data_IF_462781261374
#
_entry.id   IF_462781261374
#
_cell.length_a   1.000
_cell.length_b   1.000
_cell.length_c   1.000
_cell.angle_alpha   90.00
_cell.angle_beta   90.00
_cell.angle_gamma   90.00
#
_symmetry.space_group_name_H-M   'P 1'
#
loop_
_entity.id
_entity.type
_entity.pdbx_description
1 polymer ?
#
# COMPACT_ATOMS: atom_id res chain seq x y z
N UNK A 1 -27.73 0.55 85.72
CA UNK A 1 -28.65 0.74 85.00
C UNK A 1 -29.02 -0.92 85.05
N UNK A 2 -30.08 -1.32 84.34
CA UNK A 2 -30.94 -2.30 84.18
C UNK A 2 -30.28 -3.76 84.10
N UNK A 3 -30.70 -4.99 84.71
CA UNK A 3 -30.62 -6.34 84.97
C UNK A 3 -31.40 -6.73 83.46
N UNK A 4 -31.09 -8.21 83.04
CA UNK A 4 -32.08 -9.10 82.98
C UNK A 4 -31.33 -10.60 82.24
N UNK A 5 -31.04 -11.40 82.66
CA UNK A 5 -31.31 -12.71 82.74
C UNK A 5 -32.07 -13.37 81.25
N UNK A 6 -31.41 -14.19 80.81
CA UNK A 6 -32.22 -15.56 80.50
C UNK A 6 -31.23 -16.29 79.00
N UNK A 7 -31.80 -17.38 79.57
CA UNK A 7 -31.50 -18.81 79.09
C UNK A 7 -32.75 -19.49 78.04
N UNK A 8 -32.34 -20.69 77.82
CA UNK A 8 -32.99 -21.38 76.43
C UNK A 8 -32.59 -21.20 75.37
N UNK A 9 -32.59 -22.16 74.59
CA UNK A 9 -32.65 -23.83 74.50
C UNK A 9 -32.47 -23.82 72.76
N UNK A 10 -32.09 -25.07 72.41
CA UNK A 10 -31.53 -26.33 71.05
C UNK A 10 -33.23 -25.50 70.36
N UNK A 11 -32.45 -26.01 68.72
CA UNK A 11 -33.62 -27.01 68.20
C UNK A 11 -32.38 -27.15 66.85
N UNK A 12 -32.25 -28.32 66.35
CA UNK A 12 -31.73 -28.45 65.33
C UNK A 12 -32.48 -28.97 64.68
N UNK A 13 -32.67 -28.55 63.16
CA UNK A 13 -33.82 -28.79 61.71
C UNK A 13 -32.92 -29.48 61.04
N UNK A 14 -32.76 -29.89 60.62
CA UNK A 14 -32.52 -30.35 59.32
C UNK A 14 -33.65 -30.22 57.94
N UNK A 15 -33.23 -29.68 57.30
CA UNK A 15 -33.99 -29.76 56.01
C UNK A 15 -33.58 -29.35 54.98
N UNK A 16 -33.83 -30.32 54.31
CA UNK A 16 -33.10 -30.66 52.70
C UNK A 16 -33.19 -29.63 51.59
N UNK A 17 -32.60 -28.83 51.23
CA UNK A 17 -33.28 -28.18 49.70
C UNK A 17 -32.14 -27.95 48.87
N UNK A 18 -32.61 -28.68 47.67
CA UNK A 18 -31.80 -28.97 46.47
C UNK A 18 -31.36 -27.96 46.26
N UNK A 19 -29.98 -28.35 45.43
CA UNK A 19 -28.83 -27.48 45.19
C UNK A 19 -29.03 -28.22 43.88
N UNK A 20 -29.77 -27.85 42.69
CA UNK A 20 -28.79 -27.92 41.33
C UNK A 20 -27.78 -27.59 41.02
N UNK A 21 -27.23 -28.33 40.78
CA UNK A 21 -26.04 -28.53 40.10
C UNK A 21 -26.18 -27.93 38.70
N UNK A 22 -26.19 -26.33 38.43
CA UNK A 22 -25.91 -25.43 37.40
C UNK A 22 -24.55 -26.60 36.48
N UNK A 23 -24.54 -27.20 35.91
CA UNK A 23 -23.05 -27.67 34.79
C UNK A 23 -22.61 -26.30 33.94
N UNK A 24 -22.18 -25.76 34.69
CA UNK A 24 -21.00 -24.47 34.10
C UNK A 24 -20.57 -25.52 32.63
N UNK A 25 -21.19 -25.41 31.52
CA UNK A 25 -20.73 -25.74 30.45
C UNK A 25 -19.20 -24.83 30.06
N UNK A 26 -18.06 -25.30 30.52
CA UNK A 26 -16.31 -24.69 29.58
C UNK A 26 -17.56 -24.93 28.15
N UNK A 27 -17.30 -24.10 27.53
CA UNK A 27 -17.16 -23.75 25.84
C UNK A 27 -15.46 -23.23 26.07
N UNK A 28 -14.71 -23.93 26.47
CA UNK A 28 -13.54 -23.57 25.45
C UNK A 28 -13.93 -23.32 23.82
N UNK A 29 -14.32 -22.15 23.98
CA UNK A 29 -14.24 -21.70 22.04
C UNK A 29 -12.86 -22.22 21.41
N UNK A 30 -13.03 -23.49 20.45
CA UNK A 30 -12.20 -24.37 20.18
C UNK A 30 -11.84 -23.09 19.17
N UNK A 31 -10.59 -22.59 19.10
CA UNK A 31 -10.22 -22.13 17.62
C UNK A 31 -10.57 -22.38 15.96
N UNK A 32 -11.44 -21.84 15.09
CA UNK A 32 -11.63 -22.24 14.07
C UNK A 32 -10.39 -22.46 13.23
N UNK A 33 -10.51 -24.09 13.12
CA UNK A 33 -8.82 -24.52 12.28
C UNK A 33 -8.76 -24.00 11.14
N UNK A 34 -7.94 -23.96 10.89
CA UNK A 34 -7.12 -23.41 9.61
C UNK A 34 -7.05 -24.21 8.54
N UNK A 35 -7.75 -23.81 7.55
CA UNK A 35 -6.93 -24.43 6.45
C UNK A 35 -6.52 -23.64 5.22
N UNK A 36 -5.45 -24.18 4.53
CA UNK A 36 -5.26 -23.54 3.33
C UNK A 36 -4.23 -22.51 3.06
N UNK A 37 -3.27 -23.00 4.59
CA UNK A 37 -2.47 -21.89 4.63
C UNK A 37 -1.48 -21.81 3.52
N UNK A 38 -1.16 -22.59 2.56
CA UNK A 38 -0.19 -22.47 1.48
C UNK A 38 -0.99 -21.37 0.53
N UNK A 39 -2.34 -20.66 0.90
CA UNK A 39 -2.54 -19.79 -0.58
C UNK A 39 -2.52 -18.42 0.65
N UNK A 40 -1.57 -18.65 1.61
CA UNK A 40 -1.03 -17.34 2.32
C UNK A 40 -0.61 -16.26 2.04
N UNK A 41 -0.07 -15.12 2.38
CA UNK A 41 0.50 -14.08 2.10
C UNK A 41 0.18 -13.37 1.01
N UNK A 42 1.12 -12.48 0.49
CA UNK A 42 0.73 -11.49 -0.37
C UNK A 42 0.76 -11.71 -2.21
N UNK A 43 -0.74 -11.49 -3.24
CA UNK A 43 -0.74 -11.30 -4.36
C UNK A 43 -0.44 -10.03 -4.73
N UNK A 44 0.32 -9.88 -5.92
CA UNK A 44 0.66 -8.07 -6.04
C UNK A 44 0.39 -8.10 -7.68
N UNK A 45 0.17 -6.96 -8.37
CA UNK A 45 0.09 -6.74 -9.65
C UNK A 45 -0.80 -5.38 -10.20
N UNK A 46 -1.38 -5.62 -11.08
CA UNK A 46 -2.28 -4.27 -11.44
C UNK A 46 -3.96 -4.45 -11.52
N UNK A 47 -4.16 -3.02 -11.14
CA UNK A 47 -5.96 -3.15 -10.59
C UNK A 47 -6.69 -1.83 -12.03
N UNK A 48 -6.34 -2.37 -12.70
CA UNK A 48 -6.79 -1.74 -14.34
C UNK A 48 -8.64 -1.45 -14.12
N UNK A 49 -8.53 -0.56 -14.83
CA UNK A 49 -10.74 -0.16 -15.30
C UNK A 49 -10.66 -1.53 -16.02
N UNK A 50 -12.53 -2.16 -15.31
CA UNK A 50 -12.67 -3.12 -16.52
C UNK A 50 -14.38 -1.93 -16.87
N UNK A 51 -14.66 -1.02 -15.92
CA UNK A 51 -16.54 -0.44 -16.32
C UNK A 51 -15.98 0.56 -15.43
N UNK A 52 -16.46 1.93 -16.66
CA UNK A 52 -15.92 3.34 -15.95
C UNK A 52 -17.12 4.20 -16.83
N UNK A 53 -18.17 4.88 -16.17
CA UNK A 53 -18.81 6.00 -16.51
C UNK A 53 -17.92 7.03 -17.46
N UNK A 54 -17.86 7.11 -18.94
CA UNK A 54 -17.25 8.08 -20.41
C UNK A 54 -17.90 8.87 -20.09
N UNK A 55 -18.95 9.37 -19.94
CA UNK A 55 -19.45 10.67 -19.83
C UNK A 55 -19.13 11.49 -19.04
N UNK A 56 -18.20 10.83 -18.24
CA UNK A 56 -17.36 12.28 -16.96
C UNK A 56 -16.09 12.44 -17.74
N UNK A 57 -15.34 13.63 -17.07
CA UNK A 57 -14.11 13.77 -17.11
C UNK A 57 -13.04 12.28 -16.17
N UNK A 58 -11.98 11.96 -16.61
CA UNK A 58 -10.96 11.02 -16.19
C UNK A 58 -10.64 11.94 -14.80
N UNK A 59 -11.11 10.95 -13.82
CA UNK A 59 -10.51 11.45 -12.42
C UNK A 59 -9.48 10.27 -11.84
N UNK A 60 -9.74 9.39 -11.98
CA UNK A 60 -9.24 8.49 -11.26
C UNK A 60 -8.39 7.30 -12.42
N UNK A 61 -6.97 6.77 -12.01
CA UNK A 61 -6.21 6.47 -12.54
C UNK A 61 -6.94 4.71 -13.27
N UNK A 62 -5.92 4.66 -14.48
CA UNK A 62 -6.72 3.55 -14.99
C UNK A 62 -6.12 2.11 -14.13
N UNK A 63 -4.80 2.27 -14.23
CA UNK A 63 -3.84 1.60 -13.22
C UNK A 63 -3.55 1.96 -12.00
N UNK A 64 -3.57 1.20 -11.12
CA UNK A 64 -3.04 1.08 -9.77
C UNK A 64 -2.10 -0.22 -9.20
N UNK A 65 -1.40 -0.04 -8.81
CA UNK A 65 -0.75 -1.30 -8.07
C UNK A 65 -1.73 -1.64 -6.88
N UNK A 66 -1.93 -2.77 -6.91
CA UNK A 66 -3.11 -3.89 -5.80
C UNK A 66 -1.91 -5.05 -5.15
N UNK A 67 -2.16 -5.03 -3.67
CA UNK A 67 -1.90 -5.95 -3.14
C UNK A 67 -2.96 -6.73 -2.19
N UNK A 68 -3.02 -7.46 -2.61
CA UNK A 68 -4.19 -8.97 -1.79
C UNK A 68 -3.17 -9.60 -1.11
N UNK A 69 -3.53 -9.57 0.12
CA UNK A 69 -2.61 -10.36 1.40
C UNK A 69 -4.07 -11.30 2.17
N UNK A 70 -3.80 -12.58 2.15
CA UNK A 70 -4.80 -13.22 2.69
C UNK A 70 -4.15 -13.73 3.59
N UNK A 71 -4.51 -13.78 4.87
CA UNK A 71 -4.02 -13.69 6.14
C UNK A 71 -4.02 -15.07 6.95
N UNK A 72 -5.73 -15.32 6.81
CA UNK A 72 -6.37 -16.66 7.60
C UNK A 72 -7.39 -17.10 6.78
N UNK A 73 -7.69 -18.44 6.65
CA UNK A 73 -8.66 -19.52 5.60
C UNK A 73 -9.31 -20.14 6.91
N UNK A 74 -10.77 -20.56 6.69
CA UNK A 74 -11.21 -21.55 7.94
C UNK A 74 -12.16 -21.91 7.18
N UNK A 75 -12.88 -22.87 7.59
CA UNK A 75 -14.32 -23.36 6.76
C UNK A 75 -15.08 -21.98 6.91
N UNK A 76 -15.45 -21.18 7.53
CA UNK A 76 -16.11 -20.81 7.61
C UNK A 76 -15.78 -19.13 7.12
N UNK A 77 -14.61 -18.58 7.02
CA UNK A 77 -14.60 -17.41 7.16
C UNK A 77 -12.66 -17.09 6.34
N UNK A 78 -12.56 -15.92 5.51
CA UNK A 78 -11.70 -15.72 4.94
C UNK A 78 -11.09 -14.10 5.98
N UNK A 79 -10.14 -14.13 5.80
CA UNK A 79 -9.67 -12.56 6.49
C UNK A 79 -8.62 -12.34 5.75
N UNK A 80 -7.77 -11.01 5.17
CA UNK A 80 -7.14 -10.45 4.76
C UNK A 80 -6.99 -9.48 4.00
N UNK A 81 -6.26 -8.50 3.51
CA UNK A 81 -6.52 -6.71 3.76
C UNK A 81 -5.96 -6.74 2.04
N UNK A 82 -6.74 -5.49 1.71
CA UNK A 82 -6.16 -4.98 -0.32
C UNK A 82 -5.39 -3.42 0.80
N UNK A 83 -4.32 -3.78 -0.49
CA UNK A 83 -3.75 -2.27 -0.30
C UNK A 83 -3.31 -1.64 -1.70
N UNK A 84 -4.17 -0.78 -1.81
CA UNK A 84 -5.03 0.00 -3.20
C UNK A 84 -4.25 1.36 -3.14
N UNK A 85 -3.57 2.19 -3.77
CA UNK A 85 -3.46 3.67 -3.92
C UNK A 85 -2.28 4.10 -2.09
N UNK A 86 -2.03 3.45 -1.35
CA UNK A 86 -1.58 3.84 0.05
C UNK A 86 -2.64 3.38 0.87
N UNK A 87 -4.03 3.07 0.05
CA UNK A 87 -4.88 2.96 1.18
C UNK A 87 -4.81 0.74 1.51
N UNK A 88 -4.74 1.08 2.75
CA UNK A 88 -4.93 -0.71 3.62
C UNK A 88 -6.48 -0.65 4.06
N UNK A 89 -7.24 -1.45 3.51
CA UNK A 89 -8.57 -1.79 3.86
C UNK A 89 -8.90 -3.47 4.53
N UNK A 90 -9.04 -3.66 5.58
CA UNK A 90 -9.20 -5.48 6.12
C UNK A 90 -10.07 -5.88 5.41
N UNK A 91 -10.36 -7.12 4.84
CA UNK A 91 -10.81 -7.90 4.04
C UNK A 91 -11.89 -9.29 4.49
N UNK A 92 -12.78 -9.03 4.48
CA UNK A 92 -13.24 -10.41 5.36
C UNK A 92 -14.94 -11.24 4.17
N UNK A 93 -14.93 -12.59 4.04
CA UNK A 93 -15.34 -12.79 3.26
C UNK A 93 -15.39 -14.61 3.64
N UNK A 94 -15.91 -15.52 2.32
CA UNK A 94 -15.86 -16.69 2.33
C UNK A 94 -14.76 -17.14 0.97
N UNK A 95 -14.44 -18.63 1.20
CA UNK A 95 -13.81 -19.17 0.35
C UNK A 95 -15.13 -20.73 -0.11
N UNK A 96 -15.38 -20.92 -1.25
CA UNK A 96 -15.56 -21.91 -1.81
C UNK A 96 -14.60 -22.58 -2.52
N UNK A 97 -15.16 -24.01 -2.92
CA UNK A 97 -14.38 -25.08 -4.09
C UNK A 97 -15.40 -25.83 -4.91
N UNK A 98 -15.30 -25.32 -5.93
CA UNK A 98 -15.75 -25.88 -7.18
C UNK A 98 -14.86 -26.95 -8.05
N UNK A 99 -15.02 -28.27 -7.72
CA UNK A 99 -13.91 -29.07 -8.39
C UNK A 99 -12.34 -28.71 -7.82
N UNK A 100 -11.48 -28.39 -8.95
CA UNK A 100 -10.28 -27.83 -8.53
C UNK A 100 -10.07 -26.42 -8.67
N UNK A 101 -11.28 -25.64 -8.64
CA UNK A 101 -11.42 -23.76 -8.04
C UNK A 101 -11.70 -23.59 -7.34
N UNK A 102 -10.54 -22.74 -6.73
CA UNK A 102 -11.23 -21.86 -5.21
C UNK A 102 -11.39 -21.19 -5.25
N UNK A 103 -12.85 -20.31 -5.19
CA UNK A 103 -13.06 -19.66 -5.39
C UNK A 103 -13.42 -18.45 -3.99
N UNK A 104 -13.30 -17.16 -3.90
CA UNK A 104 -13.31 -16.22 -2.89
C UNK A 104 -14.21 -15.30 -3.44
N UNK A 105 -15.04 -14.42 -2.36
CA UNK A 105 -15.66 -13.37 -2.01
C UNK A 105 -15.18 -12.36 -1.09
N UNK A 106 -14.39 -11.73 -0.96
CA UNK A 106 -14.29 -10.60 -0.21
C UNK A 106 -14.52 -9.67 0.07
N UNK A 107 -14.86 -8.92 0.86
CA UNK A 107 -15.67 -7.59 1.34
C UNK A 107 -14.72 -6.83 2.22
N UNK A 108 -14.70 -5.40 1.42
CA UNK A 108 -14.38 -4.01 2.23
C UNK A 108 -15.10 -3.76 3.26
N UNK A 109 -15.39 -3.34 4.51
CA UNK A 109 -15.97 -2.33 5.50
C UNK A 109 -17.25 -2.01 4.83
N UNK A 110 -17.16 -1.59 3.74
CA UNK A 110 -17.93 -0.39 3.69
C UNK A 110 -18.41 1.05 4.47
N UNK A 111 -17.13 1.33 5.10
CA UNK A 111 -17.33 2.40 5.61
C UNK A 111 -16.82 3.50 5.14
N UNK A 112 -15.64 3.13 3.79
CA UNK A 112 -15.76 4.02 2.77
C UNK A 112 -15.99 4.27 1.65
N UNK A 113 -15.54 5.71 0.82
CA UNK A 113 -16.77 5.77 -0.93
C UNK A 113 -15.59 5.34 -1.59
N UNK A 114 -14.36 4.33 -1.39
CA UNK A 114 -13.66 3.27 -2.18
C UNK A 114 -13.78 1.90 -1.91
N UNK A 115 -14.86 1.54 -1.07
CA UNK A 115 -14.73 0.18 -0.71
C UNK A 115 -15.75 -0.49 -2.19
N UNK A 116 -15.28 -1.68 -2.12
CA UNK A 116 -15.98 -2.63 -2.55
C UNK A 116 -16.03 -3.93 -2.25
N UNK A 117 -16.32 -4.95 -3.36
CA UNK A 117 -16.71 -6.72 -3.17
C UNK A 117 -15.62 -7.01 -4.17
N UNK A 118 -14.25 -8.10 -3.78
CA UNK A 118 -13.37 -8.72 -4.68
C UNK A 118 -14.16 -10.07 -5.02
N UNK A 119 -14.16 -10.43 -5.82
CA UNK A 119 -14.43 -12.00 -6.24
C UNK A 119 -13.71 -11.92 -7.42
N UNK A 120 -12.80 -13.27 -7.22
CA UNK A 120 -11.81 -14.12 -7.44
C UNK A 120 -11.53 -15.67 -7.46
N UNK A 121 -10.60 -15.91 -8.33
CA UNK A 121 -9.98 -17.32 -8.21
C UNK A 121 -8.33 -17.41 -8.24
N UNK A 122 -7.94 -18.43 -7.78
CA UNK A 122 -6.60 -18.53 -7.42
C UNK A 122 -6.19 -19.82 -8.12
N UNK A 123 -5.52 -19.61 -9.14
CA UNK A 123 -5.34 -20.59 -10.14
C UNK A 123 -4.17 -21.35 -9.88
N UNK A 124 -3.35 -22.61 -10.31
CA UNK A 124 -2.13 -23.26 -9.65
C UNK A 124 -1.39 -22.45 -8.43
N UNK A 125 -2.27 -22.29 -7.39
CA UNK A 125 -1.86 -21.79 -5.96
C UNK A 125 -1.40 -20.87 -6.28
N UNK A 126 -1.21 -20.11 -7.41
CA UNK A 126 -0.04 -18.74 -7.61
C UNK A 126 -0.34 -17.20 -8.50
N UNK A 127 -1.73 -17.58 -9.13
CA UNK A 127 -1.97 -16.85 -10.29
C UNK A 127 -3.59 -16.34 -9.41
N UNK A 128 -3.88 -15.63 -8.62
CA UNK A 128 -5.13 -14.78 -8.42
C UNK A 128 -6.01 -13.79 -9.60
N UNK A 129 -7.01 -14.23 -9.93
CA UNK A 129 -7.47 -13.76 -10.98
C UNK A 129 -9.33 -13.27 -10.65
N UNK A 130 -9.22 -12.00 -10.93
CA UNK A 130 -10.35 -11.62 -10.78
C UNK A 130 -10.65 -9.92 -10.85
N UNK A 131 -12.29 -10.01 -10.21
CA UNK A 131 -12.88 -8.37 -10.17
C UNK A 131 -12.98 -7.79 -8.82
N UNK A 132 -12.93 -6.53 -9.39
CA UNK A 132 -13.92 -6.14 -7.97
C UNK A 132 -14.47 -4.55 -7.75
N UNK A 133 -15.90 -4.77 -7.51
CA UNK A 133 -16.64 -4.15 -7.54
C UNK A 133 -17.41 -3.11 -6.72
N UNK A 134 -17.75 -2.04 -6.86
CA UNK A 134 -17.53 -0.82 -6.08
C UNK A 134 -19.11 -0.91 -5.46
N UNK A 135 -18.60 -0.46 -3.84
CA UNK A 135 -20.13 -0.82 -3.62
C UNK A 135 -21.47 0.84 -3.68
N UNK A 136 -20.19 1.39 -4.01
CA UNK A 136 -20.92 2.58 -4.61
C UNK A 136 -21.31 2.64 -6.21
N UNK A 137 -22.48 2.22 -6.92
CA UNK A 137 -23.31 2.43 -8.27
C UNK A 137 -22.71 3.65 -8.99
N UNK A 138 -22.12 4.92 -8.00
CA UNK A 138 -21.98 6.11 -8.84
C UNK A 138 -20.49 6.58 -8.50
N UNK A 139 -20.27 5.67 -9.12
CA UNK A 139 -18.43 5.97 -8.81
C UNK A 139 -18.09 6.40 -10.54
N UNK A 140 -17.64 6.80 -11.03
CA UNK A 140 -16.42 7.31 -12.39
C UNK A 140 -16.28 5.65 -12.67
N UNK A 141 -15.64 4.48 -11.57
CA UNK A 141 -14.92 3.39 -11.91
C UNK A 141 -16.20 2.82 -11.06
N UNK A 142 -16.78 1.75 -11.79
CA UNK A 142 -17.84 0.58 -10.81
C UNK A 142 -17.36 -0.57 -10.77
N UNK A 143 -16.41 -0.70 -11.66
CA UNK A 143 -15.51 -2.18 -12.16
C UNK A 143 -14.14 -2.22 -12.23
N UNK A 144 -13.07 -3.20 -11.65
CA UNK A 144 -11.91 -3.50 -12.04
C UNK A 144 -11.51 -4.57 -12.13
N UNK A 145 -10.70 -5.19 -12.70
CA UNK A 145 -10.51 -6.38 -13.24
C UNK A 145 -8.77 -6.52 -12.61
N UNK A 146 -8.14 -7.50 -12.23
CA UNK A 146 -6.97 -7.94 -11.56
C UNK A 146 -6.35 -9.57 -12.01
N UNK A 147 -4.98 -9.12 -12.30
CA UNK A 147 -4.27 -10.71 -12.44
C UNK A 147 -2.80 -10.64 -11.49
N UNK A 148 -3.52 -11.11 -10.48
CA UNK A 148 -2.07 -11.14 -9.23
C UNK A 148 -1.04 -12.34 -8.89
N UNK A 149 0.18 -11.64 -9.01
CA UNK A 149 0.87 -12.75 -8.97
C UNK A 149 1.05 -13.35 -7.77
N UNK A 150 1.66 -13.93 -6.75
CA UNK A 150 1.84 -14.37 -5.26
C UNK A 150 3.00 -13.95 -5.28
N UNK A 151 3.72 -13.18 -4.34
CA UNK A 151 5.06 -12.87 -4.17
C UNK A 151 5.36 -13.01 -2.60
N UNK A 152 5.95 -13.76 -2.18
CA UNK A 152 7.17 -13.53 -0.91
C UNK A 152 7.18 -12.25 -0.12
N UNK A 153 6.58 -11.31 0.31
CA UNK A 153 7.51 -10.15 1.37
C UNK A 153 8.84 -10.54 1.61
N UNK A 154 10.00 -10.28 1.25
CA UNK A 154 11.30 -10.47 1.87
C UNK A 154 11.89 -9.02 1.71
N UNK A 155 12.35 -8.76 3.17
CA UNK A 155 13.34 -7.57 3.15
C UNK A 155 14.49 -7.86 2.56
N UNK A 156 14.55 -6.91 1.50
CA UNK A 156 16.07 -7.28 0.55
C UNK A 156 16.57 -5.46 0.49
N UNK A 157 17.87 -5.47 1.14
CA UNK A 157 18.00 -4.47 1.23
C UNK A 157 19.45 -4.19 -0.37
N UNK A 158 19.64 -4.84 -0.46
CA UNK A 158 20.39 -4.96 -1.92
C UNK A 158 19.65 -4.81 -3.03
N UNK A 159 18.40 -4.76 -3.58
CA UNK A 159 17.45 -4.35 -4.38
C UNK A 159 17.83 -2.68 -5.00
N UNK A 160 17.90 -2.77 -6.49
CA UNK A 160 18.14 -1.24 -6.52
C UNK A 160 17.51 -1.11 -7.67
N UNK A 161 16.73 0.49 -7.72
CA UNK A 161 15.84 1.23 -8.83
C UNK A 161 16.34 0.71 -10.44
N UNK A 162 15.37 0.10 -11.02
CA UNK A 162 15.42 -0.25 -12.31
C UNK A 162 16.05 0.83 -13.29
N UNK A 163 17.18 0.34 -14.01
CA UNK A 163 17.90 1.45 -14.53
C UNK A 163 16.82 1.96 -15.77
N UNK A 164 15.46 1.30 -16.80
CA UNK A 164 14.89 1.50 -17.47
C UNK A 164 13.51 2.16 -16.76
N UNK A 165 13.67 2.58 -14.82
CA UNK A 165 12.27 3.39 -15.17
C UNK A 165 12.90 4.71 -15.21
N UNK A 166 11.49 5.65 -15.37
CA UNK A 166 11.11 6.99 -15.32
C UNK A 166 11.29 7.75 -14.32
N UNK A 167 11.83 8.14 -13.78
CA UNK A 167 12.04 9.13 -12.44
C UNK A 167 11.75 10.57 -12.53
N UNK A 168 10.61 10.90 -13.34
CA UNK A 168 9.92 11.97 -13.64
C UNK A 168 8.90 12.21 -12.54
N UNK A 169 8.93 13.63 -12.02
CA UNK A 169 7.49 13.94 -10.91
C UNK A 169 6.46 14.50 -12.26
N UNK A 170 6.09 14.00 -12.63
CA UNK A 170 4.27 14.04 -13.45
C UNK A 170 3.50 14.71 -12.45
N UNK A 171 3.51 13.92 -10.87
CA UNK A 171 2.51 14.85 -10.29
C UNK A 171 2.45 16.32 -9.43
N UNK A 172 3.64 16.67 -9.90
CA UNK A 172 3.83 17.82 -9.72
C UNK A 172 4.50 18.89 -10.81
N UNK A 173 4.00 18.98 -11.66
CA UNK A 173 3.99 19.67 -12.75
C UNK A 173 4.16 21.34 -12.48
N UNK A 174 5.25 22.20 -12.95
CA UNK A 174 5.02 23.97 -13.60
C UNK A 174 5.33 24.12 -15.04
N UNK A 175 4.49 25.11 -14.76
CA UNK A 175 3.79 25.97 -15.86
C UNK A 175 5.50 26.96 -16.39
N UNK A 176 6.37 26.82 -16.55
CA UNK A 176 7.49 28.03 -17.14
C UNK A 176 7.40 28.73 -18.66
N UNK A 177 7.55 29.64 -18.29
CA UNK A 177 7.61 30.68 -20.22
C UNK A 177 9.07 30.39 -20.72
N UNK A 178 9.13 30.05 -21.75
CA UNK A 178 10.43 29.57 -22.62
C UNK A 178 10.38 30.37 -23.57
N UNK A 179 11.15 30.93 -24.26
CA UNK A 179 11.41 31.89 -25.02
C UNK A 179 12.76 31.06 -26.38
N UNK A 180 12.18 30.55 -27.71
CA UNK A 180 12.89 30.05 -28.80
C UNK A 180 13.35 31.37 -29.90
N UNK A 181 14.37 30.95 -30.03
CA UNK A 181 14.91 31.63 -31.24
C UNK A 181 15.06 30.69 -32.63
N UNK A 182 13.67 31.05 -32.72
CA UNK A 182 13.09 30.00 -34.38
C UNK A 182 14.43 30.62 -35.42
N UNK A 183 14.61 29.82 -36.42
CA UNK A 183 14.94 30.28 -37.75
C UNK A 183 14.00 29.74 -38.66
N UNK A 184 13.11 30.67 -40.02
CA UNK A 184 12.21 30.05 -40.63
C UNK A 184 13.39 29.86 -41.93
N UNK A 185 12.59 28.59 -42.07
CA UNK A 185 13.58 27.28 -43.40
C UNK A 185 14.16 28.15 -44.28
N UNK A 186 15.54 28.06 -44.39
CA UNK A 186 16.11 28.72 -45.42
C UNK A 186 16.35 29.68 -45.54
N UNK A 187 16.48 30.88 -44.46
CA UNK A 187 17.48 31.96 -44.29
C UNK A 187 17.87 32.50 -42.64
N UNK A 188 19.51 32.29 -42.97
CA UNK A 188 20.06 32.27 -41.19
C UNK A 188 20.34 33.94 -40.37
N UNK A 189 19.54 34.56 -41.38
CA UNK A 189 19.54 35.89 -40.79
C UNK A 189 18.73 36.57 -40.68
N UNK A 190 17.30 35.88 -39.90
CA UNK A 190 16.23 36.80 -39.01
C UNK A 190 16.20 35.52 -38.32
N UNK A 191 16.49 35.45 -37.07
CA UNK A 191 15.84 34.53 -36.09
C UNK A 191 14.75 35.36 -35.03
N UNK A 192 13.41 35.00 -35.32
CA UNK A 192 12.09 36.01 -34.09
C UNK A 192 12.24 35.24 -32.88
N UNK A 193 11.99 35.90 -31.80
CA UNK A 193 11.93 35.04 -30.21
C UNK A 193 10.64 34.84 -30.22
N UNK A 194 10.40 33.68 -30.36
CA UNK A 194 9.03 33.21 -29.70
C UNK A 194 8.86 32.78 -28.58
N UNK A 195 7.47 33.31 -27.95
CA UNK A 195 7.79 32.71 -26.09
C UNK A 195 6.25 32.15 -26.22
N UNK A 196 6.43 31.21 -25.32
CA UNK A 196 5.20 30.81 -24.89
C UNK A 196 5.17 29.85 -24.10
N UNK A 197 4.03 29.10 -22.81
CA UNK A 197 4.01 28.61 -22.22
C UNK A 197 4.72 27.03 -22.16
N UNK A 198 5.31 26.75 -21.53
CA UNK A 198 5.81 25.20 -20.99
C UNK A 198 5.40 24.20 -19.78
N UNK A 199 5.17 23.01 -19.90
CA UNK A 199 4.96 22.54 -18.91
C UNK A 199 6.38 22.00 -18.45
N UNK A 200 7.29 22.08 -17.32
CA UNK A 200 8.21 21.77 -16.99
C UNK A 200 8.17 21.08 -15.61
N UNK A 201 8.93 19.70 -15.76
CA UNK A 201 8.97 18.11 -14.99
C UNK A 201 10.02 18.60 -14.19
N UNK A 202 10.35 17.74 -12.99
CA UNK A 202 11.19 17.28 -12.05
C UNK A 202 12.01 16.35 -12.05
N UNK A 203 13.11 15.74 -12.50
CA UNK A 203 13.78 14.73 -12.57
C UNK A 203 14.83 13.96 -12.02
N UNK A 204 14.82 13.05 -11.57
CA UNK A 204 15.97 12.65 -11.09
C UNK A 204 17.24 12.36 -12.19
N UNK A 205 18.76 12.04 -11.15
CA UNK A 205 20.24 12.13 -12.27
C UNK A 205 19.87 10.49 -11.47
N UNK A 206 21.24 9.75 -12.78
CA UNK A 206 21.15 8.39 -12.56
C UNK A 206 22.00 8.09 -11.17
N UNK A 207 22.51 8.97 -10.26
CA UNK A 207 22.79 8.62 -8.68
C UNK A 207 21.76 8.11 -8.18
N UNK A 208 20.72 7.89 -8.32
CA UNK A 208 19.46 7.44 -7.53
C UNK A 208 19.65 5.68 -7.94
N UNK A 209 20.20 5.18 -9.02
CA UNK A 209 20.17 4.09 -9.36
C UNK A 209 21.14 3.71 -8.97
N UNK A 210 22.73 4.47 -8.58
CA UNK A 210 24.01 3.65 -7.73
C UNK A 210 23.79 3.82 -6.66
N UNK A 211 23.46 5.00 -6.08
CA UNK A 211 23.90 4.88 -4.60
C UNK A 211 22.69 4.19 -3.62
N UNK A 212 23.03 3.42 -2.78
CA UNK A 212 22.36 2.68 -2.07
C UNK A 212 21.71 2.97 -0.80
N UNK A 213 20.88 3.22 -0.27
CA UNK A 213 20.44 4.14 0.97
C UNK A 213 20.60 3.27 2.31
N UNK A 214 20.31 2.20 1.70
CA UNK A 214 20.15 0.71 2.82
C UNK A 214 21.34 0.23 3.06
N UNK A 215 22.63 0.25 2.26
CA UNK A 215 23.67 -0.80 2.72
C UNK A 215 25.06 0.04 2.80
N UNK A 216 24.85 1.52 1.79
CA UNK A 216 25.72 1.95 1.82
C UNK A 216 25.36 3.20 3.23
N UNK A 217 26.41 3.68 4.29
CA UNK A 217 26.84 4.73 5.04
C UNK A 217 27.13 5.72 4.09
N UNK A 218 25.71 7.05 3.62
CA UNK A 218 26.08 7.73 2.75
C UNK A 218 26.97 8.78 3.69
N UNK A 219 27.84 9.74 2.84
CA UNK A 219 28.99 10.90 3.43
C UNK A 219 27.75 12.30 2.68
N UNK A 220 28.28 13.15 3.71
CA UNK A 220 27.55 14.38 2.41
C UNK A 220 28.31 14.57 1.38
N UNK A 221 29.84 14.38 1.24
CA UNK A 221 30.12 14.55 -0.04
C UNK A 221 29.38 13.73 -1.01
N UNK A 222 28.84 12.47 -0.88
CA UNK A 222 28.03 11.15 -2.10
C UNK A 222 26.73 12.63 -2.80
N UNK A 223 26.20 13.18 -1.51
CA UNK A 223 24.62 14.27 -1.44
C UNK A 223 24.53 15.81 -1.78
N UNK A 224 26.03 15.98 -1.59
CA UNK A 224 25.52 17.19 -0.89
C UNK A 224 25.50 17.86 -2.75
N UNK A 225 25.59 17.07 -3.78
CA UNK A 225 25.20 18.41 -5.36
C UNK A 225 24.08 17.26 -5.61
N UNK A 226 23.16 16.19 -5.64
CA UNK A 226 22.21 16.02 -5.89
C UNK A 226 21.11 16.74 -6.08
N UNK A 227 20.17 16.58 -7.01
CA UNK A 227 18.94 17.40 -6.88
C UNK A 227 17.70 17.40 -5.88
N UNK A 228 17.19 17.78 -5.50
CA UNK A 228 16.06 17.51 -4.38
C UNK A 228 15.32 16.02 -4.32
N UNK A 229 14.49 16.08 -5.78
CA UNK A 229 14.37 14.79 -6.16
C UNK A 229 14.88 13.42 -6.24
N UNK A 230 16.31 13.43 -5.70
CA UNK A 230 17.35 12.49 -5.70
C UNK A 230 17.03 11.83 -4.48
N UNK A 231 17.32 12.95 -3.47
CA UNK A 231 17.07 13.02 -2.11
C UNK A 231 16.26 12.33 -1.60
N UNK A 232 14.72 12.61 -2.21
CA UNK A 232 13.21 12.23 -1.75
C UNK A 232 13.17 10.74 -2.17
N UNK A 233 13.69 10.47 -3.41
CA UNK A 233 13.88 8.97 -4.14
C UNK A 233 14.58 8.06 -3.28
N UNK A 234 16.04 8.60 -2.85
CA UNK A 234 16.87 7.59 -2.57
C UNK A 234 16.56 7.38 -0.65
N UNK A 235 15.71 8.48 -0.14
CA UNK A 235 14.94 8.62 1.62
C UNK A 235 14.03 7.43 1.44
N UNK A 236 13.12 7.59 -0.07
CA UNK A 236 11.83 6.70 0.19
C UNK A 236 12.17 5.20 -0.27
N UNK A 237 13.04 5.27 -1.08
CA UNK A 237 13.39 3.39 -0.95
C UNK A 237 13.70 2.99 0.06
N UNK A 238 14.46 3.36 1.11
CA UNK A 238 14.30 2.59 2.19
C UNK A 238 13.04 2.29 2.89
N UNK A 239 12.56 3.14 2.70
CA UNK A 239 10.97 2.49 3.35
C UNK A 239 10.41 1.54 2.42
N UNK A 240 10.50 1.52 0.85
CA UNK A 240 9.91 0.73 -0.10
C UNK A 240 10.32 -0.48 0.25
N UNK A 241 11.65 -0.62 0.40
CA UNK A 241 12.12 -2.08 1.00
C UNK A 241 11.44 -2.51 1.96
N UNK A 242 11.25 -2.24 2.93
CA UNK A 242 10.67 -2.63 4.09
C UNK A 242 9.23 -3.17 3.80
N UNK A 243 8.76 -2.16 2.27
CA UNK A 243 7.07 -2.63 2.44
C UNK A 243 6.12 -1.81 3.14
N UNK A 244 6.86 -0.49 2.87
CA UNK A 244 6.17 0.86 3.56
C UNK A 244 4.85 1.02 2.46
N UNK A 245 3.86 1.28 2.74
CA UNK A 245 2.87 1.31 1.98
C UNK A 245 2.58 3.44 2.13
N UNK A 246 2.97 3.38 0.45
CA UNK A 246 2.64 4.98 0.20
C UNK A 246 1.32 5.81 -0.27
N UNK A 247 0.48 6.72 0.59
CA UNK A 247 -0.33 6.95 0.32
C UNK A 247 -0.52 8.59 -0.39
N UNK A 248 1.26 9.09 -1.07
CA UNK A 248 0.89 10.21 -1.69
C UNK A 248 1.55 9.52 -3.00
N UNK A 249 0.22 10.26 -4.17
CA UNK A 249 0.64 9.91 -5.33
C UNK A 249 2.01 9.84 -5.60
N UNK A 250 2.82 11.28 -5.16
CA UNK A 250 3.51 12.28 -5.77
C UNK A 250 4.79 11.09 -5.72
N UNK A 251 4.91 9.77 -4.18
CA UNK A 251 5.68 9.37 -4.09
C UNK A 251 5.36 7.53 -4.52
N UNK A 252 4.32 7.31 -4.43
CA UNK A 252 3.95 5.75 -5.43
C UNK A 252 4.31 5.87 -6.95
N UNK A 253 4.57 7.29 -7.65
CA UNK A 253 4.61 7.03 -9.20
C UNK A 253 6.26 6.43 -9.24
N UNK A 254 7.13 6.74 -8.10
CA UNK A 254 8.58 6.35 -8.42
C UNK A 254 8.54 4.83 -8.00
N UNK A 255 7.84 4.01 -7.41
CA UNK A 255 7.39 2.63 -6.82
C UNK A 255 6.59 1.79 -7.28
N UNK A 256 5.47 2.18 -7.70
CA UNK A 256 4.52 1.58 -8.51
C UNK A 256 4.90 0.79 -9.69
N UNK A 257 5.69 0.94 -10.45
CA UNK A 257 6.12 -0.13 -11.61
C UNK A 257 7.02 -0.83 -11.38
N UNK A 258 7.99 -0.59 -9.80
CA UNK A 258 9.10 -1.33 -9.27
C UNK A 258 8.84 -2.50 -8.83
N UNK A 259 9.27 -3.73 -9.60
CA UNK A 259 9.01 -5.19 -9.35
C UNK A 259 9.09 -6.20 -7.79
N UNK A 260 10.42 -5.48 -7.00
CA UNK A 260 10.77 -6.21 -6.49
C UNK A 260 9.44 -5.04 -5.37
N UNK A 261 8.98 -3.94 -5.50
CA UNK A 261 8.06 -3.47 -4.31
C UNK A 261 6.82 -3.73 -3.84
N UNK A 262 6.75 -4.28 -2.48
CA UNK A 262 5.56 -5.04 -2.50
C UNK A 262 4.96 -4.20 -1.05
N UNK A 263 3.80 -3.35 -1.07
CA UNK A 263 3.74 -2.53 0.14
C UNK A 263 2.59 -3.20 0.88
N UNK A 264 2.98 -3.69 2.44
CA UNK A 264 2.34 -4.81 2.93
C UNK A 264 1.94 -3.98 4.31
N UNK A 265 2.72 -2.65 4.65
CA UNK A 265 2.85 -2.16 6.12
C UNK A 265 2.25 -0.95 5.98
N UNK A 266 1.82 -0.31 6.84
CA UNK A 266 1.67 1.13 6.67
C UNK A 266 2.43 2.07 7.94
N UNK A 267 3.65 1.19 8.60
CA UNK A 267 4.81 1.80 9.51
C UNK A 267 5.70 0.62 9.50
N UNK A 268 6.82 0.73 9.50
CA UNK A 268 8.38 0.58 9.26
C UNK A 268 9.27 0.55 10.29
N UNK A 269 9.08 1.81 11.13
CA UNK A 269 10.04 2.68 11.87
C UNK A 269 10.83 1.38 12.64
N UNK A 270 10.49 0.49 13.34
CA UNK A 270 11.10 -0.37 13.63
C UNK A 270 12.19 -1.18 13.45
N UNK A 271 11.76 -1.52 12.57
CA UNK A 271 12.27 -2.77 11.09
C UNK A 271 13.52 -1.90 11.04
N UNK A 272 13.71 -0.79 10.94
CA UNK A 272 14.29 0.61 10.04
C UNK A 272 16.46 0.26 10.62
N UNK A 273 16.94 0.05 10.19
CA UNK A 273 18.47 -0.56 10.60
C UNK A 273 19.47 0.76 10.79
N UNK A 274 20.41 0.99 11.85
CA UNK A 274 21.03 1.60 12.25
C UNK A 274 21.51 2.56 11.27
N UNK A 275 22.21 2.31 9.97
CA UNK A 275 22.58 2.92 8.89
C UNK A 275 21.63 3.46 7.70
N UNK A 276 20.46 2.76 8.23
CA UNK A 276 18.66 3.55 7.21
C UNK A 276 18.93 5.04 8.39
N UNK A 277 18.98 4.59 9.86
CA UNK A 277 17.93 5.57 10.15
C UNK A 277 19.09 6.56 10.38
N UNK A 278 20.37 6.82 10.19
CA UNK A 278 21.69 7.80 10.41
C UNK A 278 21.25 8.46 8.63
N UNK A 279 20.89 7.25 7.28
CA UNK A 279 21.07 8.03 6.42
C UNK A 279 19.86 8.78 5.98
N UNK A 280 18.71 8.59 6.71
CA UNK A 280 17.51 9.29 6.71
C UNK A 280 17.44 10.58 7.39
N UNK A 281 18.59 10.60 8.70
CA UNK A 281 18.73 11.93 9.10
C UNK A 281 20.07 12.73 8.38
N UNK A 282 20.90 12.41 7.60
CA UNK A 282 21.08 12.74 6.69
C UNK A 282 21.05 13.64 5.77
N UNK A 283 19.50 12.52 4.67
CA UNK A 283 18.39 12.82 3.11
C UNK A 283 18.15 13.97 3.22
N UNK A 284 16.62 13.95 4.82
CA UNK A 284 15.98 14.89 5.00
C UNK A 284 16.69 16.32 5.66
N UNK A 285 18.11 16.30 5.99
CA UNK A 285 18.78 17.37 6.16
C UNK A 285 19.13 18.08 4.55
N UNK A 286 19.54 17.66 3.53
CA UNK A 286 19.63 17.92 2.43
C UNK A 286 18.58 18.15 1.16
N UNK A 287 17.65 17.70 1.58
CA UNK A 287 16.45 18.02 0.91
C UNK A 287 15.75 19.56 1.43
N UNK A 288 15.91 20.09 2.43
CA UNK A 288 15.46 21.16 3.28
C UNK A 288 16.42 22.20 2.70
N UNK A 289 17.49 22.01 1.77
CA UNK A 289 18.12 22.99 1.23
C UNK A 289 18.62 22.54 0.15
N UNK A 290 18.11 21.63 -0.90
CA UNK A 290 17.66 21.30 -2.04
C UNK A 290 17.03 21.89 -2.93
N UNK A 291 17.05 22.58 -3.92
CA UNK A 291 16.16 23.10 -4.64
C UNK A 291 15.95 21.96 -5.88
N UNK A 292 14.75 22.35 -6.14
CA UNK A 292 13.80 21.59 -6.91
C UNK A 292 14.64 22.40 -9.27
N UNK A 293 15.08 21.55 -9.72
CA UNK A 293 15.54 21.52 -10.88
C UNK A 293 14.38 20.65 -12.23
N UNK A 294 13.48 21.94 -12.89
CA UNK A 294 12.63 21.66 -13.79
C UNK A 294 12.79 22.09 -15.35
N UNK A 295 12.71 20.80 -15.89
CA UNK A 295 12.92 20.62 -17.38
C UNK A 295 12.04 20.54 -18.27
N UNK A 296 12.27 20.63 -19.54
CA UNK A 296 11.20 20.39 -20.20
C UNK A 296 11.15 19.07 -20.86
N UNK A 297 10.63 17.96 -21.10
CA UNK A 297 11.05 16.88 -21.41
C UNK A 297 10.59 17.02 -23.14
N UNK A 298 11.08 17.73 -24.21
CA UNK A 298 10.88 18.24 -25.21
C UNK A 298 10.81 16.87 -26.40
N UNK A 299 10.03 16.56 -27.37
CA UNK A 299 9.52 15.88 -28.20
C UNK A 299 10.72 15.33 -28.84
#
# INVERSE_FOLDING_TARGET
MKKLFCLLVSILLLSCNSKDKKTVKDSAATLPKEIRTDLYGSYVGDFTVLERDTSRPAKENDINKINIIIKKITALKVTGQSVVAGNSRPLTGTMTTEGNTIHFILKEPGDDKNDGIFDFEIKNDTLLVGTWTANNTKKEVTKRKFELAKKEFKYDPNVMLPEEGMYIDYANPKEEQVTDLESEEGTETDKEARTYMETVYRAASESILTLNSSTQKLKESDIKNLKKIDLEILRNSIFARHGLTFKTKTVRQFFDNVEWYIPVSDNVNNELTTVEKENIVLLKRFEKYAENNYDSFGR
#
